data_IF_795855206602
#
_entry.id   IF_795855206602
#
_cell.length_a   1.000
_cell.length_b   1.000
_cell.length_c   1.000
_cell.angle_alpha   90.00
_cell.angle_beta   90.00
_cell.angle_gamma   90.00
#
_symmetry.space_group_name_H-M   'P 1'
#
loop_
_entity.id
_entity.type
_entity.pdbx_description
1 polymer ?
#
# COMPACT_ATOMS: atom_id res chain seq x y z
N UNK A 1 -8.00 -12.31 10.74
CA UNK A 1 -6.59 -11.47 10.31
C UNK A 1 -7.46 -10.32 10.16
N UNK A 2 -7.99 -9.56 8.85
CA UNK A 2 -8.43 -8.34 8.45
C UNK A 2 -9.41 -7.63 9.56
N UNK A 3 -9.96 -8.25 10.35
CA UNK A 3 -10.68 -7.52 11.07
C UNK A 3 -10.19 -7.13 12.52
N UNK A 4 -8.92 -7.84 12.58
CA UNK A 4 -8.00 -7.58 13.99
C UNK A 4 -7.04 -6.15 13.55
N UNK A 5 -6.43 -6.56 12.48
CA UNK A 5 -6.38 -5.15 12.10
C UNK A 5 -6.78 -3.97 11.46
N UNK A 6 -7.93 -3.95 11.26
CA UNK A 6 -9.05 -2.99 11.11
C UNK A 6 -9.01 -2.34 12.28
N UNK A 7 -9.60 -3.01 13.64
CA UNK A 7 -9.95 -2.38 14.61
C UNK A 7 -8.59 -2.01 15.73
N UNK A 8 -7.29 -2.93 15.34
CA UNK A 8 -6.48 -2.65 16.53
C UNK A 8 -5.44 -1.54 15.48
N UNK A 9 -5.01 -1.51 14.41
CA UNK A 9 -3.97 -0.29 13.67
C UNK A 9 -4.75 0.74 13.02
N UNK A 10 -5.87 0.45 11.97
CA UNK A 10 -6.31 1.86 11.27
C UNK A 10 -7.06 2.11 12.44
N UNK A 11 -8.01 1.75 13.14
CA UNK A 11 -8.87 2.77 14.17
C UNK A 11 -8.18 3.53 14.68
N UNK A 12 -7.18 3.46 15.51
CA UNK A 12 -6.58 4.21 16.06
C UNK A 12 -5.70 5.21 15.49
N UNK A 13 -5.02 4.60 14.07
CA UNK A 13 -4.09 5.48 13.64
C UNK A 13 -5.34 6.58 12.38
N UNK A 14 -5.91 6.23 12.28
CA UNK A 14 -7.70 6.79 11.39
C UNK A 14 -8.15 8.22 12.53
N UNK A 15 -8.42 8.06 13.72
CA UNK A 15 -8.61 8.48 14.54
C UNK A 15 -7.42 9.69 15.22
N UNK A 16 -5.64 9.37 15.03
CA UNK A 16 -5.07 10.64 15.09
C UNK A 16 -5.10 11.52 14.28
N UNK A 17 -5.06 10.53 12.81
CA UNK A 17 -4.86 11.12 11.42
C UNK A 17 -6.18 12.21 11.85
N UNK A 18 -7.73 12.04 12.09
CA UNK A 18 -8.64 13.06 12.18
C UNK A 18 -8.48 14.06 12.85
N UNK A 19 -7.77 13.72 14.06
CA UNK A 19 -7.86 14.80 15.25
C UNK A 19 -6.51 16.03 14.26
N UNK A 20 -5.49 15.56 14.18
CA UNK A 20 -4.26 16.18 13.72
C UNK A 20 -5.13 17.04 12.72
N UNK A 21 -6.01 16.49 11.64
CA UNK A 21 -6.31 16.97 10.10
C UNK A 21 -7.60 18.40 10.92
N UNK A 22 -8.41 17.77 11.65
CA UNK A 22 -9.29 19.04 12.73
C UNK A 22 -8.60 20.31 12.61
N UNK A 23 -7.39 19.78 13.73
CA UNK A 23 -6.68 20.89 14.37
C UNK A 23 -6.16 21.98 13.59
N UNK A 24 -5.66 21.18 11.94
CA UNK A 24 -5.52 22.05 11.17
C UNK A 24 -6.53 22.66 10.19
N UNK A 25 -7.61 22.30 10.57
CA UNK A 25 -9.41 23.10 9.33
C UNK A 25 -9.55 23.83 10.65
N UNK A 26 -9.29 23.81 11.70
CA UNK A 26 -9.86 25.06 13.00
C UNK A 26 -8.78 25.75 12.54
N UNK A 27 -7.50 25.64 12.47
CA UNK A 27 -6.46 27.08 11.94
C UNK A 27 -6.62 27.86 10.76
N UNK A 28 -7.01 26.91 10.02
CA UNK A 28 -7.13 27.28 9.04
C UNK A 28 -8.33 28.18 8.50
N UNK A 29 -9.96 28.31 9.31
CA UNK A 29 -10.98 28.34 8.91
C UNK A 29 -11.23 29.13 10.28
N UNK A 30 -10.81 30.47 10.70
CA UNK A 30 -10.85 30.85 12.17
C UNK A 30 -12.91 31.19 11.57
N UNK A 31 -13.51 30.41 13.15
CA UNK A 31 -14.56 30.77 13.02
C UNK A 31 -15.14 30.38 12.00
N UNK A 32 -15.09 29.83 10.80
CA UNK A 32 -15.89 29.24 9.46
C UNK A 32 -15.86 28.01 9.63
N UNK A 33 -15.59 27.32 10.50
CA UNK A 33 -16.01 25.33 10.45
C UNK A 33 -17.36 24.82 10.72
N UNK A 34 -17.59 23.89 10.07
CA UNK A 34 -18.94 23.05 10.07
C UNK A 34 -18.99 21.60 11.14
N UNK A 35 -19.63 21.20 11.95
CA UNK A 35 -19.14 20.00 12.53
C UNK A 35 -19.88 19.01 11.61
N UNK A 36 -18.56 17.40 10.99
CA UNK A 36 -19.11 16.42 10.35
C UNK A 36 -19.79 15.60 11.56
N UNK A 37 -20.76 15.07 10.85
CA UNK A 37 -21.32 13.82 11.40
C UNK A 37 -20.23 12.74 12.40
N UNK A 38 -19.10 13.11 12.13
CA UNK A 38 -18.14 12.38 13.22
C UNK A 38 -17.76 13.51 14.32
N UNK A 39 -18.50 14.70 14.39
CA UNK A 39 -17.94 15.58 15.32
C UNK A 39 -16.59 16.38 14.79
N UNK A 40 -16.00 16.44 13.66
CA UNK A 40 -14.49 16.92 13.82
C UNK A 40 -15.24 18.05 12.44
N UNK A 41 -14.43 19.06 12.94
CA UNK A 41 -14.50 20.56 12.12
C UNK A 41 -13.86 20.18 11.18
N UNK A 42 -14.43 21.68 9.64
CA UNK A 42 -14.47 21.24 8.36
C UNK A 42 -14.28 22.63 7.78
N UNK A 43 -13.60 23.10 7.14
CA UNK A 43 -13.54 24.12 6.95
C UNK A 43 -14.71 24.49 5.63
N UNK A 44 -15.57 26.38 5.49
CA UNK A 44 -16.05 26.29 4.57
C UNK A 44 -15.68 26.75 3.50
N UNK A 45 -15.91 26.21 1.74
CA UNK A 45 -15.14 26.96 1.08
C UNK A 45 -15.44 28.43 0.76
N UNK A 46 -14.26 28.70 0.48
CA UNK A 46 -14.22 30.32 0.07
C UNK A 46 -13.69 31.11 1.53
N UNK A 47 -13.71 30.25 2.82
CA UNK A 47 -13.06 31.30 3.91
C UNK A 47 -10.97 30.67 4.24
N UNK A 48 -10.86 30.05 3.42
CA UNK A 48 -9.66 29.82 3.54
C UNK A 48 -8.49 30.85 3.54
N UNK A 49 -7.60 30.33 5.16
CA UNK A 49 -6.74 31.46 5.13
C UNK A 49 -5.49 30.75 5.11
N UNK A 50 -4.39 31.02 4.38
CA UNK A 50 -3.25 30.12 3.63
C UNK A 50 -2.44 30.26 4.78
N UNK A 51 -2.12 31.65 4.62
CA UNK A 51 -1.21 32.56 5.69
C UNK A 51 -1.39 32.15 6.82
N UNK A 52 -2.20 31.08 7.53
CA UNK A 52 -2.33 30.56 8.85
C UNK A 52 -1.41 29.24 8.68
N UNK A 53 -1.46 28.66 7.84
CA UNK A 53 -0.59 27.62 7.55
C UNK A 53 1.23 28.16 8.31
N UNK A 54 2.04 29.19 8.49
CA UNK A 54 2.85 29.50 8.73
C UNK A 54 3.39 29.65 10.30
N UNK A 55 1.64 29.73 10.96
CA UNK A 55 1.90 29.63 11.98
C UNK A 55 1.42 28.40 13.34
N UNK A 56 1.15 27.09 12.28
CA UNK A 56 1.81 25.95 12.78
C UNK A 56 2.45 25.59 13.48
N UNK A 57 3.11 24.69 14.18
CA UNK A 57 4.09 24.27 14.83
C UNK A 57 4.66 23.39 13.77
N UNK A 58 6.23 23.09 13.57
CA UNK A 58 6.51 22.07 12.21
C UNK A 58 6.09 21.08 12.35
N UNK A 59 5.88 20.34 13.43
CA UNK A 59 5.56 18.62 13.13
C UNK A 59 4.87 18.52 13.24
N UNK A 60 3.23 19.23 14.03
CA UNK A 60 1.95 19.30 13.32
C UNK A 60 1.88 19.55 11.49
N UNK A 61 2.77 20.62 11.30
CA UNK A 61 2.22 21.05 9.69
C UNK A 61 2.87 19.67 9.22
N UNK A 62 4.16 19.10 9.41
CA UNK A 62 4.53 17.99 8.88
C UNK A 62 3.42 16.39 9.08
N UNK A 63 3.10 16.45 10.17
CA UNK A 63 2.00 15.28 10.20
C UNK A 63 0.59 15.17 9.13
N UNK A 64 0.69 16.66 8.61
CA UNK A 64 -0.79 17.12 8.01
C UNK A 64 -0.10 16.96 6.74
N UNK A 65 0.49 17.32 6.17
CA UNK A 65 1.17 16.52 4.85
C UNK A 65 1.41 15.71 4.60
N UNK A 66 1.61 14.80 5.68
CA UNK A 66 1.91 12.86 5.59
C UNK A 66 0.71 12.39 5.39
N UNK A 67 -1.04 13.35 5.37
CA UNK A 67 -2.05 12.74 5.28
C UNK A 67 -2.44 12.40 4.04
N UNK A 68 -2.17 11.40 3.00
CA UNK A 68 -2.31 11.43 1.52
C UNK A 68 -3.78 11.50 1.22
N UNK A 69 -4.60 11.54 2.10
CA UNK A 69 -6.11 11.49 1.81
C UNK A 69 -6.05 13.32 1.26
N UNK A 70 -5.44 14.05 1.67
CA UNK A 70 -5.58 15.11 1.52
C UNK A 70 -5.94 15.81 0.18
N UNK A 71 -5.15 15.07 -0.68
CA UNK A 71 -5.87 15.60 -1.87
C UNK A 71 -5.68 14.14 -3.06
N UNK A 72 -7.29 13.96 -3.15
CA UNK A 72 -7.77 12.61 -3.75
C UNK A 72 -7.13 12.42 -4.80
N UNK A 73 -6.96 13.70 -5.75
CA UNK A 73 -6.88 13.02 -7.35
C UNK A 73 -4.81 12.64 -7.30
N UNK A 74 -4.35 13.16 -6.21
CA UNK A 74 -2.75 12.94 -5.74
C UNK A 74 -2.48 11.74 -5.33
N UNK A 75 -3.13 10.92 -4.66
CA UNK A 75 -4.18 9.70 -3.87
C UNK A 75 -3.91 8.86 -5.01
N UNK A 76 -5.00 8.93 -6.09
CA UNK A 76 -5.71 8.41 -7.10
C UNK A 76 -4.60 8.00 -7.87
N UNK A 77 -3.54 8.73 -8.50
CA UNK A 77 -2.13 8.69 -9.40
C UNK A 77 -1.19 7.39 -8.81
N UNK A 78 -0.38 7.66 -7.07
CA UNK A 78 0.04 6.75 -6.64
C UNK A 78 -0.79 5.54 -6.73
N UNK A 79 -1.77 5.46 -6.50
CA UNK A 79 -2.40 4.21 -6.18
C UNK A 79 -2.75 3.68 -7.73
N UNK A 80 -2.31 4.24 -8.78
CA UNK A 80 -2.47 3.74 -10.27
C UNK A 80 -1.60 3.09 -10.48
N UNK A 81 -0.43 3.78 -10.17
CA UNK A 81 1.12 3.90 -10.13
C UNK A 81 1.09 2.23 -9.74
N UNK A 82 0.40 2.11 -8.08
CA UNK A 82 1.07 1.06 -7.66
C UNK A 82 0.22 -0.61 -7.90
N UNK A 83 -1.02 -0.38 -8.34
CA UNK A 83 -1.71 -0.94 -9.20
C UNK A 83 -1.17 -1.55 -10.80
N UNK A 84 -0.67 -0.48 -11.35
CA UNK A 84 0.32 -1.15 -12.30
C UNK A 84 1.27 -2.01 -11.72
N UNK A 85 2.31 -1.44 -11.11
CA UNK A 85 3.11 -2.54 -10.64
C UNK A 85 2.80 -3.63 -9.85
N UNK A 86 2.44 -3.76 -9.20
CA UNK A 86 1.43 -5.08 -8.73
C UNK A 86 0.69 -6.23 -10.11
N UNK A 87 0.44 -5.85 -11.02
CA UNK A 87 -0.30 -6.41 -12.36
C UNK A 87 1.53 -6.80 -12.98
N UNK A 88 2.35 -5.88 -13.06
CA UNK A 88 3.74 -6.96 -13.58
C UNK A 88 3.95 -7.59 -12.93
N UNK A 89 4.41 -7.61 -11.74
CA UNK A 89 4.38 -8.69 -10.61
C UNK A 89 3.37 -9.91 -10.49
N UNK A 90 2.01 -10.08 -10.46
CA UNK A 90 0.91 -10.97 -10.71
C UNK A 90 1.38 -11.61 -12.30
N UNK A 91 1.72 -10.66 -12.94
CA UNK A 91 1.79 -11.91 -14.51
C UNK A 91 2.91 -12.58 -14.34
N UNK A 92 4.47 -11.75 -13.48
CA UNK A 92 5.92 -12.65 -14.04
C UNK A 92 4.98 -14.14 -12.44
N UNK A 93 4.40 -13.97 -11.73
CA UNK A 93 3.87 -15.15 -10.72
C UNK A 93 3.56 -15.93 -11.36
N UNK A 94 1.64 -15.64 -12.61
CA UNK A 94 1.24 -16.47 -13.18
C UNK A 94 2.05 -17.32 -14.25
N UNK A 95 3.15 -16.45 -15.15
CA UNK A 95 4.14 -17.23 -15.76
C UNK A 95 5.14 -18.13 -15.31
N UNK A 96 5.90 -17.73 -14.08
CA UNK A 96 6.21 -18.82 -13.29
C UNK A 96 5.34 -19.95 -13.44
N UNK A 97 4.46 -19.67 -12.74
CA UNK A 97 3.63 -20.98 -12.14
C UNK A 97 2.91 -21.87 -13.45
N UNK A 98 2.19 -21.14 -14.46
CA UNK A 98 1.88 -22.02 -15.55
C UNK A 98 3.35 -22.89 -15.70
N UNK A 99 4.64 -22.11 -16.20
CA UNK A 99 5.96 -23.07 -16.13
C UNK A 99 6.05 -23.92 -15.36
N UNK A 100 5.97 -23.52 -14.17
CA UNK A 100 6.19 -24.70 -13.36
C UNK A 100 5.11 -25.37 -13.16
N UNK A 101 4.21 -24.98 -13.58
CA UNK A 101 2.93 -26.65 -13.45
C UNK A 101 2.51 -27.33 -14.07
N UNK A 102 2.84 -26.72 -15.73
CA UNK A 102 2.26 -27.33 -17.07
C UNK A 102 3.36 -27.77 -17.72
N UNK A 103 4.64 -27.16 -17.57
CA UNK A 103 5.46 -27.02 -18.84
C UNK A 103 6.43 -28.68 -18.11
N UNK A 104 6.65 -28.10 -16.86
CA UNK A 104 7.93 -28.72 -16.19
C UNK A 104 7.22 -30.33 -16.34
N UNK A 105 7.70 -31.61 -16.51
CA UNK A 105 7.40 -32.86 -16.45
C UNK A 105 7.24 -33.27 -14.52
N UNK A 106 6.36 -34.10 -14.42
CA UNK A 106 6.08 -35.13 -13.07
C UNK A 106 7.44 -36.25 -13.60
N UNK A 107 8.20 -36.02 -11.80
CA UNK A 107 9.08 -37.00 -12.08
C UNK A 107 8.78 -37.65 -10.36
N UNK A 108 8.91 -39.01 -10.38
CA UNK A 108 7.91 -40.16 -9.87
C UNK A 108 9.15 -39.99 -8.16
N UNK A 109 10.07 -39.65 -8.22
CA UNK A 109 11.37 -39.85 -7.92
C UNK A 109 12.10 -38.76 -7.54
N UNK A 110 13.00 -38.54 -6.21
CA UNK A 110 13.73 -36.96 -5.95
C UNK A 110 14.55 -36.90 -6.19
N UNK A 111 14.90 -38.62 -6.76
CA UNK A 111 17.08 -38.71 -7.02
C UNK A 111 17.17 -38.25 -8.99
N UNK A 112 15.94 -37.88 -9.70
CA UNK A 112 15.91 -37.99 -10.61
C UNK A 112 15.88 -36.22 -11.26
N UNK A 113 15.60 -35.39 -10.28
CA UNK A 113 15.02 -33.92 -10.27
C UNK A 113 16.03 -32.87 -10.85
N UNK A 114 17.23 -33.58 -10.44
CA UNK A 114 18.55 -32.70 -11.11
C UNK A 114 19.57 -33.40 -11.23
N UNK A 115 19.67 -32.88 -13.06
CA UNK A 115 20.54 -33.34 -13.76
C UNK A 115 21.78 -32.37 -13.48
N UNK A 116 23.27 -32.99 -13.84
CA UNK A 116 24.41 -31.68 -13.85
C UNK A 116 24.18 -31.51 -14.99
N UNK A 117 24.10 -30.18 -14.83
CA UNK A 117 24.73 -29.61 -16.37
C UNK A 117 26.09 -29.31 -16.70
N UNK A 118 26.14 -29.94 -17.90
CA UNK A 118 27.53 -29.90 -18.66
C UNK A 118 28.96 -29.04 -18.21
N UNK A 119 30.01 -29.83 -17.44
CA UNK A 119 31.21 -29.72 -16.62
C UNK A 119 31.48 -28.08 -16.70
N UNK A 120 30.99 -27.28 -17.43
CA UNK A 120 31.97 -25.71 -16.88
C UNK A 120 30.80 -24.53 -15.96
N UNK A 121 29.61 -25.04 -15.97
CA UNK A 121 29.04 -24.10 -15.00
C UNK A 121 28.50 -24.37 -13.87
N UNK A 122 28.62 -24.29 -12.68
CA UNK A 122 27.62 -25.02 -11.21
C UNK A 122 26.30 -24.25 -11.50
N UNK A 123 25.53 -24.44 -12.83
CA UNK A 123 24.30 -24.58 -12.92
C UNK A 123 23.53 -25.69 -13.03
N UNK A 124 22.07 -26.01 -12.09
CA UNK A 124 22.26 -27.16 -11.88
C UNK A 124 20.35 -27.29 -12.85
N UNK A 125 20.46 -27.92 -13.73
CA UNK A 125 19.00 -28.57 -14.26
C UNK A 125 17.86 -28.90 -13.76
N UNK A 126 16.61 -27.97 -13.71
CA UNK A 126 15.84 -29.27 -13.13
C UNK A 126 14.76 -29.57 -13.96
N UNK A 127 14.88 -31.36 -14.05
CA UNK A 127 14.63 -31.64 -15.15
C UNK A 127 12.61 -32.19 -14.94
N UNK A 128 12.58 -32.13 -13.22
CA UNK A 128 11.32 -32.11 -13.19
C UNK A 128 10.37 -31.76 -11.70
N UNK A 129 8.97 -32.02 -11.52
CA UNK A 129 8.62 -31.49 -10.23
C UNK A 129 8.31 -32.85 -9.74
N UNK A 130 8.65 -33.16 -8.47
CA UNK A 130 7.79 -34.38 -7.47
C UNK A 130 6.71 -34.07 -7.33
N UNK A 131 5.67 -35.18 -7.47
CA UNK A 131 4.64 -35.33 -6.48
C UNK A 131 4.33 -36.16 -5.56
N UNK A 132 4.22 -35.66 -4.46
CA UNK A 132 4.47 -36.68 -3.28
C UNK A 132 2.74 -36.82 -2.93
N UNK A 133 2.57 -37.84 -3.66
CA UNK A 133 0.83 -38.28 -2.79
C UNK A 133 1.29 -38.63 -1.36
#
# INVERSE_FOLDING_TARGET
LLIAISRLLSAPAVAIIRETYGKYEALMYPNHTELTVNGFPRGIPGYLVEENFLKMPTDDAKAVCQVPLSHPFYLMSILFIWTLTCQVELRQIVETAIRLLWKTPLVKTTSYVLEPATEEEHSVNVVGLTFVM
#
